data_IF_417222685559
#
_entry.id   IF_417222685559
#
_cell.length_a   1.000
_cell.length_b   1.000
_cell.length_c   1.000
_cell.angle_alpha   90.00
_cell.angle_beta   90.00
_cell.angle_gamma   90.00
#
_symmetry.space_group_name_H-M   'P 1'
#
loop_
_entity.id
_entity.type
_entity.pdbx_description
1 polymer ?
#
# COMPACT_ATOMS: atom_id res chain seq x y z
N UNK A 1 52.57 62.54 35.96
CA UNK A 1 52.22 61.21 36.38
C UNK A 1 51.53 61.02 35.27
N UNK A 2 51.80 59.89 34.46
CA UNK A 2 50.25 59.38 33.47
C UNK A 2 50.08 58.41 33.58
N UNK A 3 48.41 57.99 33.31
CA UNK A 3 47.61 57.14 33.47
C UNK A 3 48.26 56.32 32.15
N UNK A 4 48.35 54.83 32.52
CA UNK A 4 48.43 54.39 31.24
C UNK A 4 46.75 53.34 30.97
N UNK A 5 46.55 54.06 30.02
CA UNK A 5 45.08 53.00 29.45
C UNK A 5 45.31 51.62 29.00
N UNK A 6 44.94 50.34 29.67
CA UNK A 6 44.77 49.09 29.40
C UNK A 6 43.63 49.18 28.11
N UNK A 7 44.12 48.77 26.49
CA UNK A 7 42.97 48.21 25.58
C UNK A 7 42.89 46.53 26.22
N UNK A 8 42.03 46.58 26.11
CA UNK A 8 41.90 44.88 26.38
C UNK A 8 41.02 45.01 24.58
N UNK A 9 41.61 43.71 24.24
CA UNK A 9 41.76 43.16 22.47
C UNK A 9 40.35 42.38 23.04
N UNK A 10 39.01 42.51 22.60
CA UNK A 10 38.13 41.26 22.41
C UNK A 10 38.33 40.31 21.42
N UNK A 11 38.80 39.10 21.41
CA UNK A 11 38.74 38.06 20.07
C UNK A 11 37.47 37.79 20.25
N UNK A 12 36.66 38.09 18.63
CA UNK A 12 35.18 37.63 18.39
C UNK A 12 36.00 36.36 17.54
N UNK A 13 35.78 35.42 18.16
CA UNK A 13 36.09 34.07 17.48
C UNK A 13 34.67 34.08 16.38
N UNK A 14 34.67 34.29 15.37
CA UNK A 14 33.69 34.07 13.99
C UNK A 14 33.69 32.29 14.23
N UNK A 15 32.61 31.93 14.78
CA UNK A 15 32.35 30.26 14.34
C UNK A 15 31.75 30.18 12.92
N UNK A 16 32.15 30.00 12.22
CA UNK A 16 32.42 29.89 10.55
C UNK A 16 31.38 28.49 10.74
N UNK A 17 30.13 28.55 10.84
CA UNK A 17 29.71 27.38 10.09
C UNK A 17 29.78 26.68 8.95
N UNK A 18 30.44 26.07 8.87
CA UNK A 18 30.44 25.04 7.46
C UNK A 18 29.44 24.26 7.06
N UNK A 19 28.92 25.27 6.39
CA UNK A 19 27.83 24.33 5.73
C UNK A 19 28.15 23.11 5.26
N UNK A 20 27.75 21.84 5.42
CA UNK A 20 28.26 20.77 5.27
C UNK A 20 27.80 20.68 3.82
N UNK A 21 28.57 20.13 2.92
CA UNK A 21 28.55 19.95 1.24
C UNK A 21 27.80 18.81 1.23
N UNK A 22 26.85 18.99 0.73
CA UNK A 22 25.97 18.04 0.44
C UNK A 22 26.64 17.01 -0.52
N UNK A 23 27.15 15.76 0.22
CA UNK A 23 27.44 14.96 -1.26
C UNK A 23 26.72 14.33 -2.32
N UNK A 24 27.04 13.69 -3.56
CA UNK A 24 26.07 13.42 -4.23
C UNK A 24 26.96 11.83 -4.76
N UNK A 25 28.20 11.45 -3.90
CA UNK A 25 28.58 10.27 -3.99
C UNK A 25 28.55 9.19 -2.89
N UNK A 26 27.89 8.16 -3.35
CA UNK A 26 26.92 7.12 -3.22
C UNK A 26 27.88 6.56 -2.24
N UNK A 27 27.52 6.49 -0.82
CA UNK A 27 28.30 5.64 0.59
C UNK A 27 28.78 4.13 0.37
N UNK A 28 30.01 3.91 0.38
CA UNK A 28 30.41 2.63 0.22
C UNK A 28 30.10 1.13 1.13
N UNK A 29 28.49 1.51 1.11
CA UNK A 29 27.74 0.63 2.49
C UNK A 29 26.69 -0.42 1.73
N UNK A 30 26.59 -1.46 2.74
CA UNK A 30 25.68 -2.67 1.72
C UNK A 30 23.99 -1.23 1.66
N UNK A 31 23.41 -0.35 1.96
CA UNK A 31 22.74 0.42 1.13
C UNK A 31 22.83 1.44 0.63
N UNK A 32 23.88 1.75 0.28
CA UNK A 32 24.63 2.27 -0.75
C UNK A 32 24.80 1.37 -2.19
N UNK A 33 25.46 0.58 -2.00
CA UNK A 33 25.16 -0.90 -2.94
C UNK A 33 24.33 -0.64 -3.52
N UNK A 34 22.93 -1.32 -2.79
CA UNK A 34 21.86 -1.46 -3.44
C UNK A 34 21.45 -0.12 -4.42
N UNK A 35 21.26 1.13 -3.63
CA UNK A 35 21.59 2.67 -4.43
C UNK A 35 21.81 2.04 -5.78
N UNK A 36 22.98 1.99 -5.56
CA UNK A 36 23.89 1.70 -7.24
C UNK A 36 23.17 0.80 -8.15
N UNK A 37 22.86 -0.50 -7.63
CA UNK A 37 22.34 -1.43 -8.76
C UNK A 37 20.73 -1.02 -8.80
N UNK A 38 20.37 -0.17 -8.22
CA UNK A 38 18.93 0.93 -8.50
C UNK A 38 18.85 1.59 -9.18
N UNK A 39 19.72 2.59 -9.38
CA UNK A 39 20.12 3.98 -10.11
C UNK A 39 20.66 3.33 -11.56
N UNK A 40 21.57 2.47 -11.65
CA UNK A 40 22.05 2.01 -12.68
C UNK A 40 21.01 1.05 -13.89
N UNK A 41 19.95 0.34 -13.16
CA UNK A 41 19.14 -0.37 -13.26
C UNK A 41 18.02 0.70 -14.24
N UNK A 42 17.89 1.62 -13.52
CA UNK A 42 16.48 2.78 -13.90
C UNK A 42 17.52 3.49 -14.84
N UNK A 43 18.38 3.97 -14.91
CA UNK A 43 19.38 4.86 -15.78
C UNK A 43 19.41 4.17 -17.14
N UNK A 44 19.42 2.47 -17.16
CA UNK A 44 19.96 1.94 -18.44
C UNK A 44 18.79 1.95 -19.49
N UNK A 45 17.28 2.17 -19.07
CA UNK A 45 16.46 2.09 -20.09
C UNK A 45 16.16 0.71 -20.61
N UNK A 46 16.61 0.10 -19.78
CA UNK A 46 16.37 -1.95 -20.19
C UNK A 46 15.74 -2.24 -18.79
N UNK A 47 14.58 -2.68 -19.01
CA UNK A 47 13.35 -3.46 -18.61
C UNK A 47 14.11 -4.89 -17.88
N UNK A 48 14.70 -5.40 -18.25
CA UNK A 48 15.66 -6.76 -17.41
C UNK A 48 16.01 -6.27 -16.84
N UNK A 49 16.81 -5.46 -16.44
CA UNK A 49 17.61 -4.82 -15.44
C UNK A 49 16.98 -4.74 -14.22
N UNK A 50 15.88 -4.01 -14.82
CA UNK A 50 14.68 -3.17 -13.39
C UNK A 50 13.87 -4.40 -13.01
N UNK A 51 13.81 -5.95 -13.70
CA UNK A 51 12.90 -6.74 -13.33
C UNK A 51 14.42 -7.48 -12.16
N UNK A 52 16.04 -7.49 -13.04
CA UNK A 52 16.35 -8.30 -12.07
C UNK A 52 17.01 -7.49 -10.84
N UNK A 53 16.53 -6.13 -10.93
CA UNK A 53 16.80 -5.64 -9.10
C UNK A 53 15.55 -6.05 -8.56
N UNK A 54 14.55 -5.63 -8.78
CA UNK A 54 13.46 -6.16 -8.08
C UNK A 54 13.42 -7.45 -7.39
N UNK A 55 13.69 -8.92 -8.67
CA UNK A 55 13.71 -9.82 -8.17
C UNK A 55 14.78 -10.48 -7.05
N UNK A 56 15.71 -9.13 -7.10
CA UNK A 56 17.59 -9.58 -6.37
C UNK A 56 16.61 -8.92 -4.86
N UNK A 57 16.03 -7.93 -4.95
CA UNK A 57 15.81 -7.06 -3.64
C UNK A 57 14.64 -6.70 -3.18
N UNK A 58 13.40 -6.86 -3.80
CA UNK A 58 12.06 -6.20 -3.63
C UNK A 58 10.98 -7.32 -4.47
N UNK A 59 11.23 -8.86 -4.30
CA UNK A 59 10.51 -9.80 -5.22
C UNK A 59 9.03 -9.31 -5.45
N UNK A 60 8.63 -9.18 -3.96
CA UNK A 60 7.38 -9.17 -3.66
C UNK A 60 6.58 -7.40 -4.64
N UNK A 61 7.68 -6.70 -5.40
CA UNK A 61 7.09 -5.40 -6.06
C UNK A 61 7.02 -5.37 -7.57
N UNK A 62 7.25 -6.55 -7.53
CA UNK A 62 7.86 -6.69 -9.57
C UNK A 62 6.22 -6.68 -9.93
N UNK A 63 5.66 -5.21 -10.43
CA UNK A 63 4.30 -4.94 -11.09
C UNK A 63 4.75 -4.19 -12.05
N UNK A 64 3.76 -4.47 -13.07
CA UNK A 64 3.79 -3.31 -14.47
C UNK A 64 3.78 -2.01 -14.19
N UNK A 65 3.46 -1.28 -12.94
CA UNK A 65 3.52 0.13 -12.57
C UNK A 65 5.31 0.14 -12.23
N UNK A 66 6.04 -0.87 -11.69
CA UNK A 66 7.03 -0.73 -11.83
C UNK A 66 7.76 -0.36 -12.93
N UNK A 67 7.62 -0.66 -14.03
CA UNK A 67 8.09 -0.16 -15.27
C UNK A 67 7.72 0.79 -16.05
N UNK A 68 6.16 0.91 -15.69
CA UNK A 68 5.68 2.31 -16.30
C UNK A 68 6.33 3.74 -15.22
N UNK A 69 6.32 3.46 -14.63
CA UNK A 69 7.33 4.84 -13.52
C UNK A 69 8.43 4.97 -13.98
N UNK A 70 9.12 3.98 -14.46
CA UNK A 70 10.64 3.76 -14.94
C UNK A 70 10.63 4.51 -16.45
N UNK A 71 9.74 4.36 -17.05
CA UNK A 71 9.17 4.68 -18.89
C UNK A 71 9.16 6.23 -18.49
N UNK A 72 8.34 6.68 -17.68
CA UNK A 72 7.81 8.44 -16.99
C UNK A 72 8.99 8.74 -16.68
N UNK A 73 9.02 8.34 -15.88
CA UNK A 73 10.57 9.48 -14.76
C UNK A 73 11.97 9.36 -15.95
N UNK A 74 12.06 8.34 -17.03
CA UNK A 74 12.95 8.47 -17.54
C UNK A 74 14.60 8.41 -17.05
N UNK A 75 14.33 7.49 -15.77
CA UNK A 75 15.44 7.40 -14.66
C UNK A 75 15.86 8.29 -13.68
N UNK A 76 16.61 8.64 -12.73
CA UNK A 76 17.31 9.14 -11.97
C UNK A 76 18.57 10.11 -11.66
N UNK A 77 19.09 11.27 -11.06
CA UNK A 77 20.14 11.72 -10.79
C UNK A 77 20.12 12.13 -9.24
N UNK A 78 21.21 11.37 -8.58
CA UNK A 78 20.93 11.39 -7.12
C UNK A 78 21.47 13.21 -7.37
N UNK A 79 20.52 13.90 -6.35
CA UNK A 79 21.15 15.69 -5.88
C UNK A 79 21.68 15.30 -4.68
N UNK A 80 21.13 15.15 -3.70
CA UNK A 80 22.36 14.88 -2.33
C UNK A 80 21.79 13.47 -1.41
N UNK A 81 23.05 12.61 -0.64
CA UNK A 81 22.80 11.88 0.32
C UNK A 81 22.63 12.63 1.56
N UNK A 82 21.00 12.25 2.26
CA UNK A 82 21.11 13.06 3.35
C UNK A 82 21.38 12.83 4.41
N UNK A 83 21.57 10.80 4.87
CA UNK A 83 21.79 10.21 5.58
C UNK A 83 22.27 8.25 5.03
N UNK A 84 23.22 8.13 5.63
CA UNK A 84 23.74 6.97 5.35
C UNK A 84 24.06 5.84 6.40
N UNK A 85 23.69 4.89 6.76
CA UNK A 85 24.17 4.16 7.57
C UNK A 85 24.01 2.55 6.69
N UNK A 86 24.47 1.60 7.42
CA UNK A 86 25.44 0.07 6.87
C UNK A 86 23.98 -0.38 6.37
N UNK A 87 22.05 0.15 6.99
CA UNK A 87 21.05 -0.36 5.94
C UNK A 87 20.32 0.32 6.49
N UNK A 88 20.19 1.97 5.86
CA UNK A 88 19.37 2.83 5.88
C UNK A 88 20.26 4.02 4.58
N UNK A 89 19.66 4.86 4.28
CA UNK A 89 20.20 5.42 3.36
C UNK A 89 18.87 6.33 3.11
N UNK A 90 18.94 7.71 2.90
CA UNK A 90 18.46 8.88 3.08
C UNK A 90 18.87 9.36 1.85
N UNK A 91 18.23 10.16 0.45
CA UNK A 91 18.78 10.74 -0.55
C UNK A 91 17.99 11.73 -1.44
N UNK A 92 18.11 12.72 -2.14
CA UNK A 92 17.46 13.66 -2.83
C UNK A 92 17.59 12.78 -4.51
N UNK A 93 16.56 12.69 -5.31
CA UNK A 93 16.60 12.43 -6.22
C UNK A 93 16.15 13.15 -7.46
N UNK A 94 16.33 13.60 -8.56
CA UNK A 94 16.12 14.05 -9.74
C UNK A 94 15.61 13.33 -11.20
N UNK A 95 13.91 13.45 -11.40
CA UNK A 95 13.47 12.76 -12.44
C UNK A 95 14.30 13.16 -13.56
N UNK A 96 14.82 12.46 -14.65
CA UNK A 96 15.42 12.70 -15.92
C UNK A 96 14.69 13.10 -16.91
N UNK A 97 13.49 13.06 -16.98
CA UNK A 97 12.38 13.57 -18.06
C UNK A 97 11.58 14.94 -17.45
N UNK A 98 11.53 14.86 -16.27
CA UNK A 98 11.18 15.88 -15.56
C UNK A 98 11.67 16.96 -14.56
N UNK A 99 11.23 18.17 -14.06
CA UNK A 99 12.21 18.43 -13.77
C UNK A 99 11.37 18.38 -11.95
N UNK A 100 11.25 16.76 -11.94
CA UNK A 100 10.60 16.42 -10.51
C UNK A 100 11.10 16.15 -9.82
N UNK A 101 11.35 16.32 -8.21
CA UNK A 101 12.54 15.66 -7.37
C UNK A 101 11.88 14.85 -6.24
N UNK A 102 12.34 14.07 -5.59
CA UNK A 102 12.07 13.19 -4.82
C UNK A 102 12.44 12.71 -3.72
N UNK A 103 12.43 12.74 -2.26
CA UNK A 103 12.72 12.36 -1.26
C UNK A 103 12.75 10.90 -0.86
N UNK A 104 14.01 9.70 -1.09
CA UNK A 104 13.99 8.67 -1.03
C UNK A 104 14.54 8.14 0.13
N UNK A 105 13.58 6.96 0.80
CA UNK A 105 14.30 6.58 1.90
C UNK A 105 14.59 4.31 1.58
N UNK A 106 15.45 4.24 2.01
CA UNK A 106 15.85 2.85 2.11
C UNK A 106 16.19 2.27 3.03
N UNK A 107 15.19 0.91 3.78
CA UNK A 107 16.04 0.48 4.82
C UNK A 107 16.12 -1.11 4.05
N UNK A 108 16.92 -2.07 4.88
CA UNK A 108 17.24 -2.80 4.77
C UNK A 108 16.75 -3.41 5.73
N UNK A 109 16.56 -4.79 5.48
CA UNK A 109 16.47 -6.06 6.36
C UNK A 109 17.22 -7.04 6.64
N UNK A 110 17.33 -7.38 8.27
CA UNK A 110 18.97 -8.25 8.36
C UNK A 110 18.63 -9.74 8.03
N UNK A 111 18.77 -9.59 6.47
CA UNK A 111 19.11 -10.82 6.22
C UNK A 111 19.86 -11.29 5.12
N UNK A 112 20.98 -12.52 4.67
CA UNK A 112 21.20 -13.10 4.06
C UNK A 112 20.27 -14.04 2.67
N UNK A 113 20.11 -13.52 1.70
CA UNK A 113 21.07 -11.99 1.08
C UNK A 113 20.39 -10.89 1.40
N UNK A 114 20.77 -9.95 0.73
CA UNK A 114 20.25 -8.28 1.19
C UNK A 114 18.92 -8.12 0.52
N UNK A 115 17.98 -7.93 1.44
CA UNK A 115 16.72 -7.45 0.73
C UNK A 115 16.29 -6.00 1.23
N UNK A 116 15.75 -5.45 0.55
CA UNK A 116 14.81 -3.87 1.20
C UNK A 116 13.96 -4.60 2.03
N UNK A 117 13.69 -4.13 2.97
CA UNK A 117 12.74 -4.03 3.81
C UNK A 117 11.49 -2.70 3.80
N UNK A 118 12.33 -1.89 3.70
CA UNK A 118 11.27 -0.63 3.33
C UNK A 118 11.99 0.53 2.04
N UNK A 119 10.74 0.86 1.36
CA UNK A 119 11.72 2.16 0.34
C UNK A 119 10.57 2.74 0.24
N UNK A 120 10.42 4.59 -0.20
CA UNK A 120 9.56 5.28 -0.21
C UNK A 120 10.41 6.29 -1.26
N UNK A 121 10.15 6.47 -1.66
CA UNK A 121 10.29 7.75 -2.87
C UNK A 121 9.17 9.15 -2.76
N UNK A 122 8.86 9.47 -1.82
CA UNK A 122 8.32 10.71 -1.99
C UNK A 122 8.31 11.79 -3.03
N UNK A 123 6.98 12.54 -3.71
CA UNK A 123 7.52 13.67 -4.73
C UNK A 123 7.67 14.93 -3.72
N UNK A 124 8.73 15.39 -4.12
CA UNK A 124 9.24 16.96 -3.22
C UNK A 124 8.20 17.79 -4.34
N UNK A 125 7.88 18.63 -3.74
CA UNK A 125 7.46 20.43 -4.27
C UNK A 125 8.69 20.98 -5.08
N UNK A 126 8.46 21.48 -6.26
CA UNK A 126 9.43 22.45 -7.01
C UNK A 126 10.30 23.35 -6.14
N UNK A 127 10.04 23.82 -4.83
CA UNK A 127 10.73 24.78 -4.05
C UNK A 127 10.49 23.70 -2.61
N UNK A 128 10.82 22.66 -2.33
CA UNK A 128 10.71 22.16 -1.05
C UNK A 128 12.22 22.15 -0.58
N UNK A 129 12.39 22.90 0.81
CA UNK A 129 13.55 22.99 1.69
C UNK A 129 13.39 21.94 2.49
N UNK A 130 14.23 21.06 2.35
CA UNK A 130 15.31 19.90 2.98
C UNK A 130 15.28 20.12 4.33
N UNK A 131 14.84 21.71 4.95
CA UNK A 131 15.54 22.27 6.27
C UNK A 131 14.20 21.74 6.90
N UNK A 132 12.71 21.37 6.27
CA UNK A 132 11.46 21.72 7.09
C UNK A 132 10.77 19.97 7.16
N UNK A 133 11.82 19.52 6.59
CA UNK A 133 11.96 17.99 6.76
C UNK A 133 12.38 17.30 8.22
N UNK A 134 12.33 18.41 8.68
CA UNK A 134 13.16 18.40 10.37
C UNK A 134 12.28 17.95 11.28
N UNK A 135 12.25 17.13 12.11
CA UNK A 135 10.97 16.93 13.10
C UNK A 135 12.25 16.91 14.54
N UNK A 136 11.72 17.85 15.67
CA UNK A 136 12.29 17.94 17.18
C UNK A 136 11.65 17.14 17.91
N UNK A 137 11.88 17.10 19.11
CA UNK A 137 11.23 16.26 20.73
C UNK A 137 9.82 16.98 20.14
N UNK A 138 9.54 18.26 19.98
CA UNK A 138 8.53 18.81 20.68
C UNK A 138 7.53 18.35 19.28
N UNK A 139 7.68 18.76 17.98
CA UNK A 139 7.20 18.07 16.90
C UNK A 139 6.54 16.62 17.15
N UNK A 140 7.69 15.63 17.59
CA UNK A 140 7.78 14.75 17.54
C UNK A 140 6.67 14.00 18.66
N UNK A 141 6.39 14.77 20.11
CA UNK A 141 5.68 14.30 20.67
C UNK A 141 4.07 14.72 20.51
N UNK A 142 4.23 16.10 19.94
CA UNK A 142 3.18 16.27 19.04
C UNK A 142 2.22 15.71 18.11
N UNK A 143 2.88 14.74 17.27
CA UNK A 143 2.51 13.86 16.09
C UNK A 143 2.25 12.50 16.55
N UNK A 144 2.85 12.28 17.99
CA UNK A 144 2.39 10.81 18.70
C UNK A 144 1.15 11.44 19.20
N UNK A 145 1.24 12.45 19.83
CA UNK A 145 -0.27 12.81 20.34
C UNK A 145 -1.59 12.65 19.34
N UNK A 146 -1.11 13.20 18.24
CA UNK A 146 -2.20 13.72 17.17
C UNK A 146 -2.41 12.19 16.75
N UNK A 147 -1.59 11.31 16.59
CA UNK A 147 -1.79 10.00 16.24
C UNK A 147 -2.62 9.58 17.09
N UNK A 148 -2.08 9.44 18.47
CA UNK A 148 -2.46 8.93 19.45
C UNK A 148 -4.40 9.14 19.78
N UNK A 149 -4.58 10.70 19.26
CA UNK A 149 -6.23 10.86 19.25
C UNK A 149 -6.67 10.21 18.16
N UNK A 150 -6.70 10.12 16.91
CA UNK A 150 -7.32 9.52 15.91
C UNK A 150 -7.28 7.92 16.12
N UNK A 151 -6.50 7.58 17.03
CA UNK A 151 -6.90 6.09 17.23
C UNK A 151 -7.77 5.98 18.41
N UNK A 152 -7.79 6.70 18.96
CA UNK A 152 -8.91 6.68 20.34
C UNK A 152 -9.98 6.95 19.42
N UNK A 153 -10.13 7.96 18.57
CA UNK A 153 -11.38 8.33 18.13
C UNK A 153 -12.10 7.35 16.88
N UNK A 154 -11.17 6.79 16.15
CA UNK A 154 -11.61 6.25 14.72
C UNK A 154 -11.23 4.40 15.17
N UNK A 155 -10.20 4.48 15.88
CA UNK A 155 -9.82 2.65 15.55
C UNK A 155 -10.60 1.80 16.27
N UNK A 156 -11.25 0.67 15.21
CA UNK A 156 -12.08 -0.30 16.13
C UNK A 156 -12.25 -0.97 16.76
N UNK A 157 -10.90 -1.21 17.43
CA UNK A 157 -10.33 -1.85 18.90
C UNK A 157 -10.07 -0.82 19.67
N UNK A 158 -11.19 -0.24 20.52
CA UNK A 158 -10.41 1.07 21.74
C UNK A 158 -9.58 0.16 22.36
N UNK A 159 -9.83 -1.10 23.06
CA UNK A 159 -8.36 -1.64 23.95
C UNK A 159 -7.43 -1.41 22.92
N UNK A 160 -6.97 -1.90 21.98
CA UNK A 160 -5.56 -1.77 21.43
C UNK A 160 -5.72 0.00 21.45
N UNK A 161 -6.16 0.67 20.50
CA UNK A 161 -5.70 1.41 20.88
C UNK A 161 -5.19 2.03 21.78
N UNK A 162 -5.91 1.96 23.32
CA UNK A 162 -5.60 2.21 24.47
C UNK A 162 -4.11 1.64 24.59
N UNK A 163 -3.76 0.11 24.13
CA UNK A 163 -2.46 -0.09 24.49
C UNK A 163 -1.24 0.87 23.61
N UNK A 164 -1.42 1.15 22.45
CA UNK A 164 -0.80 1.33 21.67
C UNK A 164 -0.62 2.81 21.95
N UNK A 165 -1.36 4.20 22.09
CA UNK A 165 -1.35 4.78 23.25
C UNK A 165 -0.41 4.92 24.40
N UNK A 166 -0.44 4.19 25.22
CA UNK A 166 0.28 3.93 26.69
C UNK A 166 1.85 3.70 25.95
N UNK A 167 1.72 2.55 24.93
CA UNK A 167 3.26 2.76 24.64
C UNK A 167 4.11 3.25 23.88
N UNK A 168 3.23 4.40 23.11
CA UNK A 168 3.77 5.49 22.24
C UNK A 168 4.69 6.50 23.23
N UNK A 169 3.51 6.84 23.86
CA UNK A 169 4.04 8.03 25.18
C UNK A 169 4.64 7.09 25.98
N UNK A 170 5.29 6.14 26.42
CA UNK A 170 6.12 5.52 26.97
C UNK A 170 7.68 5.18 26.41
N UNK A 171 7.36 5.24 24.81
CA UNK A 171 8.51 5.06 24.49
C UNK A 171 9.25 6.21 23.93
N UNK A 172 8.30 7.52 23.54
CA UNK A 172 8.81 8.85 23.43
C UNK A 172 9.58 9.33 24.68
N UNK A 173 8.95 9.03 26.05
CA UNK A 173 9.33 9.30 27.08
C UNK A 173 10.79 8.99 27.50
N UNK A 174 11.12 7.97 27.08
CA UNK A 174 12.62 7.04 27.13
C UNK A 174 12.99 6.58 26.02
N UNK A 175 12.76 8.24 24.88
CA UNK A 175 14.29 8.13 23.83
C UNK A 175 14.07 7.38 22.50
N UNK A 176 13.35 6.18 22.41
CA UNK A 176 13.04 6.09 21.64
C UNK A 176 13.07 6.08 20.04
N UNK A 177 12.92 7.42 19.88
CA UNK A 177 12.62 8.58 18.32
C UNK A 177 13.58 9.29 18.33
N UNK A 178 14.62 9.58 19.91
CA UNK A 178 15.85 10.89 19.69
C UNK A 178 16.41 10.72 18.46
N UNK A 179 17.11 9.55 18.14
CA UNK A 179 17.91 9.55 16.96
C UNK A 179 16.58 10.05 15.27
N UNK A 180 16.09 9.97 15.54
CA UNK A 180 14.78 10.38 14.29
C UNK A 180 14.82 11.88 14.13
N UNK A 181 15.55 12.46 13.77
CA UNK A 181 16.04 13.88 13.38
C UNK A 181 15.10 14.27 11.83
N UNK A 182 14.84 13.56 10.83
CA UNK A 182 13.95 13.48 9.89
C UNK A 182 12.70 13.12 9.87
N UNK A 183 11.42 14.37 9.54
CA UNK A 183 10.23 13.62 9.20
C UNK A 183 9.72 12.20 8.60
N UNK A 184 10.39 11.95 8.02
CA UNK A 184 10.53 10.59 6.77
C UNK A 184 10.93 9.47 7.51
N UNK A 185 12.29 9.39 8.16
CA UNK A 185 12.37 8.43 9.19
C UNK A 185 11.28 8.17 10.23
N UNK A 186 11.06 8.94 11.07
CA UNK A 186 10.09 8.99 12.38
C UNK A 186 8.77 9.09 11.69
N UNK A 187 8.12 8.98 10.35
CA UNK A 187 7.08 8.56 9.92
C UNK A 187 7.30 7.22 9.81
N UNK A 188 8.20 6.43 9.28
CA UNK A 188 8.85 4.71 9.00
C UNK A 188 8.70 4.31 10.48
N UNK A 189 9.53 4.62 11.17
CA UNK A 189 9.46 4.24 12.42
C UNK A 189 8.33 4.19 13.14
N UNK A 190 7.50 5.16 12.98
CA UNK A 190 5.86 5.20 14.35
C UNK A 190 5.26 4.43 13.68
N UNK A 191 5.22 4.13 12.20
CA UNK A 191 4.60 3.06 11.45
C UNK A 191 4.80 1.65 11.31
N UNK A 192 6.25 1.51 12.01
CA UNK A 192 6.14 -0.10 12.19
C UNK A 192 5.85 -0.32 13.49
N UNK A 193 6.03 0.85 14.53
CA UNK A 193 5.62 0.49 16.07
C UNK A 193 4.36 0.24 16.15
N UNK A 194 3.86 1.41 15.28
CA UNK A 194 2.09 1.12 15.87
C UNK A 194 1.39 -0.49 14.87
N UNK A 195 2.24 -0.70 14.01
CA UNK A 195 1.40 -2.12 13.17
C UNK A 195 2.33 -3.06 14.34
N UNK A 196 3.45 -2.87 14.76
CA UNK A 196 3.90 -4.33 15.43
C UNK A 196 3.02 -4.19 16.92
N UNK A 197 2.45 -3.31 17.13
CA UNK A 197 1.75 -2.94 18.33
C UNK A 197 0.05 -3.44 18.01
N UNK A 198 -0.16 -3.40 16.72
CA UNK A 198 -1.38 -3.32 16.47
C UNK A 198 -1.87 -4.99 16.24
N UNK A 199 -0.80 -5.18 15.55
CA UNK A 199 -0.68 -6.32 14.27
C UNK A 199 -1.77 -5.84 13.04
N UNK A 200 -2.49 -5.02 12.99
CA UNK A 200 -3.27 -4.39 12.29
C UNK A 200 -2.64 -4.46 10.92
N UNK A 201 -2.22 -4.96 9.48
CA UNK A 201 -1.68 -4.90 8.49
C UNK A 201 -2.15 -3.60 7.09
N UNK A 202 -3.79 -2.72 7.89
CA UNK A 202 -3.97 -1.41 7.02
C UNK A 202 -3.88 -0.41 7.95
N UNK A 203 -3.22 -0.37 9.05
CA UNK A 203 -2.57 0.97 10.47
C UNK A 203 -1.36 0.93 9.72
N UNK A 204 -1.45 2.53 9.16
CA UNK A 204 0.06 3.26 8.48
C UNK A 204 -0.25 4.40 9.01
N UNK A 205 1.66 4.76 9.49
CA UNK A 205 1.75 6.61 9.61
C UNK A 205 2.85 7.02 8.29
N UNK A 206 2.09 8.27 7.07
CA UNK A 206 2.58 8.14 6.50
C UNK A 206 2.70 9.95 6.18
N UNK A 207 4.19 10.20 5.71
CA UNK A 207 4.48 11.94 5.94
C UNK A 207 4.35 12.18 4.79
N UNK A 208 3.92 13.58 4.35
CA UNK A 208 3.74 14.48 3.14
C UNK A 208 4.63 15.18 2.71
N UNK A 209 5.75 15.48 2.20
CA UNK A 209 6.52 16.71 2.03
C UNK A 209 5.79 18.00 1.56
N UNK A 210 4.54 17.67 0.99
CA UNK A 210 3.68 18.33 0.63
C UNK A 210 2.58 18.68 1.38
N UNK A 211 2.22 19.95 2.29
CA UNK A 211 1.39 19.82 3.57
C UNK A 211 -0.24 19.23 2.69
N UNK A 212 -0.89 19.13 3.70
CA UNK A 212 -1.86 18.70 3.57
C UNK A 212 -3.03 19.49 3.77
N UNK A 213 -3.71 20.39 2.96
CA UNK A 213 -4.57 21.47 3.18
C UNK A 213 -5.59 21.08 4.17
N UNK A 214 -5.19 21.59 5.38
CA UNK A 214 -6.38 21.33 6.67
C UNK A 214 -7.88 21.49 6.69
N UNK A 215 -8.93 20.42 7.04
CA UNK A 215 -9.91 20.29 6.28
C UNK A 215 -10.79 19.88 7.86
N UNK A 216 -11.53 20.69 8.29
CA UNK A 216 -12.41 20.73 9.55
C UNK A 216 -12.80 19.03 10.03
N UNK A 217 -12.68 18.22 10.86
CA UNK A 217 -13.38 17.16 10.67
C UNK A 217 -14.77 17.03 10.46
N UNK A 218 -15.57 18.06 10.85
CA UNK A 218 -16.84 18.14 10.47
C UNK A 218 -17.45 18.66 8.96
N UNK A 219 -16.47 18.82 8.38
CA UNK A 219 -16.85 19.34 6.83
C UNK A 219 -17.02 18.12 5.90
N UNK A 220 -17.71 18.20 4.97
CA UNK A 220 -18.14 17.14 4.38
C UNK A 220 -17.09 17.15 2.84
N UNK A 221 -16.27 16.31 2.43
CA UNK A 221 -15.61 16.43 1.50
C UNK A 221 -16.57 17.49 0.09
N UNK A 222 -15.76 18.28 0.05
CA UNK A 222 -16.07 19.14 -1.65
C UNK A 222 -16.77 18.21 -2.73
N UNK A 223 -17.46 18.35 -2.93
CA UNK A 223 -17.96 17.72 -4.75
C UNK A 223 -16.43 17.63 -5.57
N UNK A 224 -16.22 16.71 -6.00
CA UNK A 224 -14.92 16.73 -6.72
C UNK A 224 -15.20 17.40 -8.24
N UNK A 225 -14.42 18.48 -8.56
CA UNK A 225 -14.67 19.58 -10.10
C UNK A 225 -14.67 18.53 -11.13
N UNK A 226 -15.02 19.23 -12.13
CA UNK A 226 -15.10 18.10 -13.42
C UNK A 226 -14.19 18.09 -14.02
N UNK A 227 -12.93 18.54 -13.56
CA UNK A 227 -11.77 18.25 -13.95
C UNK A 227 -10.88 17.27 -12.92
N UNK A 228 -11.22 17.34 -11.77
CA UNK A 228 -11.31 15.78 -10.22
C UNK A 228 -11.77 14.60 -10.91
N UNK A 229 -12.82 14.58 -11.40
CA UNK A 229 -13.70 13.15 -12.20
C UNK A 229 -12.53 12.81 -13.77
N UNK A 230 -12.79 13.53 -14.30
CA UNK A 230 -11.97 13.64 -15.52
C UNK A 230 -10.21 13.21 -15.16
N UNK A 231 -9.84 13.54 -14.46
CA UNK A 231 -8.54 13.03 -14.02
C UNK A 231 -8.72 11.61 -13.25
N UNK A 232 -9.43 11.39 -12.56
CA UNK A 232 -9.71 9.94 -12.08
C UNK A 232 -9.89 9.00 -12.95
N UNK A 233 -11.19 9.67 -14.15
CA UNK A 233 -11.50 8.57 -14.80
C UNK A 233 -10.20 8.50 -15.91
N UNK A 234 -9.70 9.26 -16.55
CA UNK A 234 -8.46 9.01 -17.32
C UNK A 234 -7.41 8.12 -16.25
N UNK A 235 -6.93 8.73 -15.26
CA UNK A 235 -6.48 7.20 -14.69
C UNK A 235 -6.87 5.82 -14.33
N UNK A 236 -8.14 5.83 -14.45
CA UNK A 236 -8.38 4.42 -14.53
C UNK A 236 -8.67 3.90 -16.13
N UNK A 237 -8.85 4.72 -16.69
CA UNK A 237 -8.87 3.81 -17.99
C UNK A 237 -6.94 3.85 -18.55
N UNK A 238 -6.11 4.80 -18.14
CA UNK A 238 -4.74 4.53 -18.30
C UNK A 238 -4.57 3.09 -17.93
N UNK A 239 -5.29 2.42 -16.58
CA UNK A 239 -4.67 1.56 -15.69
C UNK A 239 -5.86 0.60 -16.58
N UNK A 240 -7.12 0.18 -17.03
CA UNK A 240 -7.64 -0.59 -17.51
C UNK A 240 -8.74 -0.63 -16.42
N UNK A 241 -8.97 -0.15 -15.41
CA UNK A 241 -9.55 -0.34 -14.46
C UNK A 241 -9.19 -1.50 -13.78
N UNK A 242 -7.54 -1.37 -13.75
CA UNK A 242 -7.18 -2.70 -13.11
C UNK A 242 -7.33 -4.26 -13.71
N UNK A 243 -7.76 -4.48 -14.84
CA UNK A 243 -7.89 -5.67 -15.46
C UNK A 243 -6.81 -6.12 -16.66
N UNK A 244 -6.03 -6.63 -16.57
CA UNK A 244 -4.67 -7.14 -16.61
C UNK A 244 -5.31 -8.21 -18.28
N UNK A 245 -5.82 -9.31 -17.71
CA UNK A 245 -6.20 -9.96 -18.45
C UNK A 245 -7.46 -10.81 -18.61
N UNK A 246 -8.09 -10.92 -19.98
CA UNK A 246 -8.94 -11.74 -19.86
C UNK A 246 -9.33 -12.81 -21.22
N UNK A 247 -9.05 -14.03 -20.73
CA UNK A 247 -8.84 -14.82 -21.92
C UNK A 247 -9.45 -16.26 -21.65
N UNK A 248 -10.25 -16.40 -22.94
CA UNK A 248 -10.62 -18.18 -23.16
C UNK A 248 -9.73 -19.21 -23.17
N UNK A 249 -9.18 -19.98 -22.18
CA UNK A 249 -7.76 -21.27 -22.46
C UNK A 249 -8.09 -22.19 -23.05
N UNK A 250 -7.35 -23.27 -22.72
CA UNK A 250 -7.78 -24.56 -23.76
C UNK A 250 -8.88 -25.46 -22.49
N UNK A 251 -9.69 -26.44 -23.56
CA UNK A 251 -11.11 -26.48 -22.86
C UNK A 251 -11.77 -26.03 -21.93
N UNK A 252 -12.58 -24.33 -22.79
CA UNK A 252 -13.36 -24.01 -22.54
C UNK A 252 -13.13 -23.53 -21.04
N UNK A 253 -12.16 -23.11 -20.93
CA UNK A 253 -11.63 -22.15 -19.31
C UNK A 253 -11.30 -20.94 -19.71
N UNK A 254 -12.52 -19.99 -18.35
CA UNK A 254 -12.27 -18.66 -18.71
C UNK A 254 -11.05 -18.43 -17.83
N UNK A 255 -10.47 -17.50 -18.62
CA UNK A 255 -9.13 -17.00 -17.42
C UNK A 255 -9.00 -15.56 -17.40
N UNK A 256 -9.63 -15.08 -15.84
CA UNK A 256 -9.71 -13.55 -15.41
C UNK A 256 -8.28 -13.26 -14.37
N UNK A 257 -7.73 -12.02 -14.59
CA UNK A 257 -7.03 -11.39 -13.88
C UNK A 257 -7.31 -9.77 -13.46
N UNK A 258 -7.25 -9.69 -12.76
CA UNK A 258 -7.33 -7.76 -12.17
C UNK A 258 -6.52 -7.60 -11.06
N UNK A 259 -6.21 -6.61 -10.75
CA UNK A 259 -5.21 -6.35 -9.78
C UNK A 259 -5.51 -5.22 -9.16
N UNK A 260 -6.90 -5.21 -8.79
CA UNK A 260 -7.50 -4.13 -7.78
C UNK A 260 -9.31 -4.15 -8.18
N UNK A 261 -9.86 -3.96 -7.23
CA UNK A 261 -11.49 -3.53 -6.77
C UNK A 261 -11.64 -1.86 -6.74
N UNK A 262 -11.53 -1.72 -8.32
CA UNK A 262 -12.20 0.30 -8.18
C UNK A 262 -13.51 0.54 -8.19
N UNK A 263 -14.07 1.57 -8.38
CA UNK A 263 -15.25 2.09 -8.01
C UNK A 263 -15.94 1.71 -9.18
N UNK A 264 -17.27 1.60 -8.67
CA UNK A 264 -18.45 0.57 -9.67
C UNK A 264 -19.01 1.75 -10.61
N UNK A 265 -18.73 3.25 -10.69
CA UNK A 265 -19.68 3.79 -11.09
C UNK A 265 -18.40 4.43 -12.22
N UNK A 266 -16.77 4.41 -12.21
CA UNK A 266 -16.28 4.31 -13.08
C UNK A 266 -15.72 3.28 -13.84
N UNK A 267 -15.65 1.85 -13.19
CA UNK A 267 -14.99 0.59 -13.52
C UNK A 267 -15.78 -0.67 -14.03
N UNK A 268 -17.49 -0.33 -13.28
CA UNK A 268 -18.67 -1.39 -13.76
C UNK A 268 -18.58 -1.80 -15.33
N UNK A 269 -18.10 -0.78 -16.22
CA UNK A 269 -18.36 -1.02 -17.40
C UNK A 269 -17.36 -1.82 -18.12
N UNK A 270 -15.71 -2.00 -17.54
CA UNK A 270 -14.74 -2.72 -17.85
C UNK A 270 -15.12 -4.44 -17.10
N UNK A 271 -15.58 -4.23 -15.87
CA UNK A 271 -16.05 -5.38 -15.23
C UNK A 271 -16.94 -6.31 -16.02
N UNK A 272 -18.00 -5.59 -16.19
CA UNK A 272 -19.04 -6.17 -16.74
C UNK A 272 -18.38 -6.87 -17.67
N UNK A 273 -17.94 -5.90 -18.59
CA UNK A 273 -17.31 -6.40 -20.35
C UNK A 273 -16.84 -7.79 -19.96
N UNK A 274 -15.46 -8.08 -19.13
CA UNK A 274 -14.30 -9.04 -18.75
C UNK A 274 -15.67 -10.05 -18.62
N UNK A 275 -16.64 -9.92 -17.57
CA UNK A 275 -17.45 -11.04 -17.01
C UNK A 275 -18.47 -11.63 -18.22
N UNK A 276 -18.98 -10.70 -19.14
CA UNK A 276 -19.42 -11.00 -19.89
C UNK A 276 -18.61 -12.11 -21.13
N UNK A 277 -17.30 -11.85 -21.47
CA UNK A 277 -16.54 -12.32 -22.20
C UNK A 277 -16.02 -13.74 -21.97
N UNK A 278 -16.40 -14.48 -20.34
CA UNK A 278 -15.99 -15.25 -20.29
C UNK A 278 -17.54 -15.87 -19.72
N UNK A 279 -18.57 -15.07 -20.20
CA UNK A 279 -19.46 -16.35 -19.16
C UNK A 279 -20.15 -17.21 -19.91
N UNK A 280 -19.61 -17.63 -20.94
CA UNK A 280 -20.11 -19.21 -22.18
C UNK A 280 -18.50 -20.10 -21.47
N UNK A 281 -18.23 -19.93 -20.93
CA UNK A 281 -17.38 -21.06 -20.76
C UNK A 281 -17.34 -21.68 -19.38
N UNK A 282 -16.93 -23.00 -19.51
CA UNK A 282 -16.73 -24.13 -18.93
C UNK A 282 -16.45 -23.98 -17.15
N UNK A 283 -15.44 -23.29 -16.76
CA UNK A 283 -15.16 -23.26 -15.85
C UNK A 283 -14.59 -21.70 -16.05
N UNK A 284 -14.43 -21.37 -14.71
CA UNK A 284 -13.58 -19.72 -14.32
C UNK A 284 -12.39 -20.12 -13.63
N UNK A 285 -11.27 -19.37 -13.86
CA UNK A 285 -10.35 -19.43 -13.41
C UNK A 285 -9.76 -17.81 -13.15
N UNK A 286 -10.36 -16.89 -11.17
CA UNK A 286 -9.81 -15.89 -11.25
C UNK A 286 -8.52 -15.90 -10.42
N UNK A 287 -7.61 -14.87 -11.11
CA UNK A 287 -6.39 -14.83 -10.92
C UNK A 287 -6.19 -13.77 -9.86
N UNK A 288 -6.41 -13.89 -8.36
CA UNK A 288 -6.22 -12.68 -7.10
C UNK A 288 -4.63 -12.75 -7.09
N UNK A 289 -3.65 -13.41 -7.24
CA UNK A 289 -2.50 -13.61 -7.25
C UNK A 289 -1.45 -12.07 -6.83
N UNK A 290 -1.81 -11.22 -7.31
CA UNK A 290 -1.44 -9.40 -7.52
C UNK A 290 -2.76 -8.48 -6.75
N UNK A 291 -3.89 -9.50 -6.85
CA UNK A 291 -5.11 -7.95 -6.42
C UNK A 291 -5.02 -7.76 -4.72
N UNK A 292 -4.52 -6.63 -4.70
CA UNK A 292 -4.46 -6.01 -3.46
C UNK A 292 -5.58 -5.12 -2.61
N UNK A 293 -6.75 -5.56 -3.01
CA UNK A 293 -7.99 -5.16 -3.00
C UNK A 293 -8.48 -4.12 -3.35
N UNK A 294 -9.50 -3.52 -3.06
CA UNK A 294 -9.96 -2.15 -3.02
C UNK A 294 -11.35 -2.14 -2.33
N UNK A 295 -12.33 -1.61 -2.93
CA UNK A 295 -13.71 -1.22 -2.98
C UNK A 295 -15.12 -2.64 -2.83
N UNK A 296 -15.64 -2.55 -1.42
CA UNK A 296 -16.54 -3.96 -1.11
C UNK A 296 -17.61 -3.91 -2.09
N UNK A 297 -17.87 -2.46 -2.90
CA UNK A 297 -19.63 -2.40 -3.81
C UNK A 297 -18.96 -3.15 -5.07
N UNK A 298 -17.29 -2.81 -5.12
CA UNK A 298 -16.86 -3.69 -6.49
C UNK A 298 -16.85 -5.41 -6.35
N UNK A 299 -16.06 -5.63 -5.36
CA UNK A 299 -16.20 -7.08 -4.60
C UNK A 299 -17.95 -7.51 -5.19
N UNK A 300 -18.71 -7.67 -4.52
CA UNK A 300 -20.23 -7.67 -4.55
C UNK A 300 -20.63 -7.43 -6.13
N UNK A 301 -19.94 -6.57 -6.68
CA UNK A 301 -20.33 -6.59 -7.75
C UNK A 301 -19.85 -7.52 -8.78
N UNK A 302 -18.38 -7.70 -9.15
CA UNK A 302 -18.18 -9.10 -9.60
C UNK A 302 -18.57 -10.03 -9.00
N UNK A 303 -18.64 -10.17 -7.89
CA UNK A 303 -19.20 -11.60 -7.71
C UNK A 303 -20.56 -11.78 -7.85
N UNK A 304 -21.75 -10.86 -8.07
CA UNK A 304 -23.24 -11.06 -8.61
C UNK A 304 -23.10 -12.35 -9.66
N UNK A 305 -22.14 -11.81 -10.87
CA UNK A 305 -21.43 -12.69 -11.90
C UNK A 305 -21.70 -14.28 -11.80
N UNK A 306 -21.30 -14.73 -10.20
CA UNK A 306 -21.13 -16.37 -10.16
C UNK A 306 -22.54 -16.49 -9.29
N UNK A 307 -23.02 -15.99 -9.00
CA UNK A 307 -24.12 -16.66 -7.81
C UNK A 307 -25.38 -16.59 -9.14
N UNK A 308 -26.37 -17.45 -9.00
CA UNK A 308 -27.75 -17.45 -9.44
C UNK A 308 -28.70 -17.33 -8.61
N UNK A 309 -28.44 -16.58 -7.77
CA UNK A 309 -29.60 -16.06 -6.29
C UNK A 309 -29.52 -14.89 -6.02
N UNK A 310 -29.85 -14.14 -5.10
CA UNK A 310 -28.96 -13.14 -4.42
C UNK A 310 -28.32 -13.30 -2.80
N UNK A 311 -27.42 -13.18 -2.47
CA UNK A 311 -26.36 -13.87 -1.90
C UNK A 311 -25.87 -13.08 -0.92
N UNK A 312 -26.08 -12.84 0.47
CA UNK A 312 -25.12 -12.11 1.39
C UNK A 312 -23.44 -12.76 1.14
N UNK A 313 -23.08 -11.63 1.07
CA UNK A 313 -21.35 -11.51 1.20
C UNK A 313 -20.66 -11.57 2.17
N UNK A 314 -20.96 -10.45 2.78
CA UNK A 314 -20.56 -9.75 4.14
C UNK A 314 -21.10 -8.42 4.59
N UNK A 315 -20.37 -8.59 5.89
CA UNK A 315 -20.95 -7.32 6.42
C UNK A 315 -19.34 -6.38 7.08
N UNK A 316 -19.87 -5.58 7.41
CA UNK A 316 -18.94 -4.19 7.61
C UNK A 316 -19.78 -3.49 8.57
N UNK A 317 -18.81 -3.58 10.05
CA UNK A 317 -19.58 -3.27 11.09
C UNK A 317 -18.78 -1.60 11.67
N UNK A 318 -19.11 -0.62 11.64
CA UNK A 318 -17.87 0.52 12.12
C UNK A 318 -18.48 0.85 13.50
N UNK A 319 -17.61 1.40 14.28
CA UNK A 319 -17.16 1.07 15.49
C UNK A 319 -18.06 2.43 16.18
N UNK A 320 -17.90 3.84 14.83
CA UNK A 320 -17.91 4.69 15.82
C UNK A 320 -19.80 5.09 15.31
N UNK A 321 -20.58 5.09 14.18
CA UNK A 321 -21.69 4.91 14.35
C UNK A 321 -22.52 3.26 15.16
N UNK A 322 -21.57 2.75 15.26
CA UNK A 322 -22.37 1.23 15.27
C UNK A 322 -23.00 0.92 14.02
N UNK A 323 -23.05 1.21 13.17
CA UNK A 323 -23.91 0.71 11.65
C UNK A 323 -23.00 -0.18 11.41
N UNK A 324 -24.06 -0.97 10.90
CA UNK A 324 -23.53 -2.61 9.63
C UNK A 324 -24.12 -2.36 8.57
N UNK A 325 -23.37 -2.25 7.33
CA UNK A 325 -23.30 -2.25 6.16
C UNK A 325 -23.20 -3.41 5.95
N UNK A 326 -24.07 -3.83 4.87
CA UNK A 326 -24.70 -5.10 4.38
C UNK A 326 -23.97 -4.99 2.97
N UNK A 327 -23.11 -6.50 2.58
CA UNK A 327 -22.89 -6.53 0.85
C UNK A 327 -23.67 -7.92 0.48
N UNK A 328 -24.41 -7.53 -0.80
CA UNK A 328 -24.77 -8.77 -0.99
C UNK A 328 -25.18 -8.68 -2.55
N UNK A 329 -24.87 -9.97 -2.98
CA UNK A 329 -25.28 -9.98 -4.80
C UNK A 329 -26.31 -9.39 -5.46
N UNK A 330 -25.60 -8.55 -6.69
CA UNK A 330 -26.68 -7.89 -6.82
C UNK A 330 -27.57 -8.99 -8.14
N UNK A 331 -28.81 -8.79 -8.34
CA UNK A 331 -29.65 -9.27 -9.48
C UNK A 331 -29.44 -8.91 -10.91
N UNK A 332 -29.58 -7.30 -11.08
CA UNK A 332 -29.19 -6.64 -11.73
C UNK A 332 -27.91 -6.40 -12.49
N UNK A 333 -27.35 -7.45 -13.04
CA UNK A 333 -26.18 -7.13 -13.63
C UNK A 333 -25.91 -6.53 -15.03
N UNK A 334 -25.26 -5.81 -15.78
CA UNK A 334 -25.11 -5.86 -17.05
C UNK A 334 -24.79 -7.39 -18.04
N UNK A 335 -25.33 -8.03 -18.65
CA UNK A 335 -25.19 -9.20 -19.56
C UNK A 335 -25.19 -9.82 -18.98
N UNK A 336 -24.97 -10.93 -19.69
CA UNK A 336 -25.08 -12.62 -19.25
C UNK A 336 -24.29 -12.96 -17.87
N UNK A 337 -24.87 -13.57 -16.77
CA UNK A 337 -23.77 -13.96 -15.61
C UNK A 337 -23.14 -15.35 -15.91
N UNK A 338 -22.19 -15.83 -15.33
CA UNK A 338 -21.49 -16.98 -15.18
C UNK A 338 -21.97 -18.17 -15.00
N UNK A 339 -22.88 -17.29 -13.65
CA UNK A 339 -23.77 -18.12 -13.00
C UNK A 339 -23.16 -19.33 -11.87
N UNK A 340 -24.06 -19.97 -10.99
CA UNK A 340 -23.70 -20.10 -9.61
C UNK A 340 -23.24 -21.86 -10.13
N UNK A 341 -23.70 -22.95 -11.16
CA UNK A 341 -23.30 -23.96 -10.73
C UNK A 341 -21.94 -24.29 -11.47
N UNK A 342 -21.28 -23.23 -12.50
CA UNK A 342 -19.93 -23.76 -13.17
C UNK A 342 -19.04 -24.15 -12.45
N UNK A 343 -17.94 -24.68 -12.30
CA UNK A 343 -17.25 -24.92 -11.56
C UNK A 343 -15.48 -23.68 -11.34
N UNK A 344 -15.77 -22.59 -10.43
CA UNK A 344 -14.82 -21.23 -10.23
C UNK A 344 -13.55 -21.83 -9.30
N UNK A 345 -12.52 -21.55 -9.45
CA UNK A 345 -11.14 -21.02 -8.95
C UNK A 345 -10.46 -20.07 -8.56
N UNK A 346 -10.02 -19.48 -7.74
CA UNK A 346 -9.32 -18.66 -7.27
C UNK A 346 -8.45 -19.02 -6.48
N UNK A 347 -7.29 -18.07 -7.17
CA UNK A 347 -5.89 -17.81 -7.36
C UNK A 347 -5.43 -17.00 -6.45
N UNK A 348 -4.78 -17.38 -5.23
CA UNK A 348 -4.00 -16.55 -4.28
C UNK A 348 -2.45 -16.48 -3.87
N UNK A 349 -2.23 -15.94 -3.37
CA UNK A 349 -0.63 -15.80 -3.07
C UNK A 349 -0.77 -14.79 -1.84
N UNK A 350 0.84 -14.46 -1.02
CA UNK A 350 0.42 -13.38 0.25
C UNK A 350 0.52 -12.07 -0.04
N UNK A 351 0.38 -11.83 -1.75
CA UNK A 351 -0.24 -10.59 -1.92
C UNK A 351 -1.90 -10.32 -2.27
N UNK A 352 -2.11 -11.37 -2.24
CA UNK A 352 -3.50 -10.95 -2.40
C UNK A 352 -4.45 -10.53 -0.81
N UNK A 353 -4.65 -9.29 -0.61
CA UNK A 353 -5.27 -8.21 0.29
C UNK A 353 -6.65 -7.62 0.26
N UNK A 354 -6.78 -7.30 1.41
CA UNK A 354 -8.02 -6.71 1.29
C UNK A 354 -9.31 -7.10 1.18
N UNK A 355 -9.79 -5.85 0.11
CA UNK A 355 -10.98 -6.15 -1.00
C UNK A 355 -10.77 -7.84 -1.51
N UNK A 356 -9.35 -8.57 -2.01
CA UNK A 356 -9.50 -9.59 -2.41
C UNK A 356 -9.57 -10.44 -1.80
N UNK A 357 -9.36 -10.39 -0.99
CA UNK A 357 -9.32 -11.42 0.55
C UNK A 357 -11.00 -11.76 0.54
N UNK A 358 -11.66 -10.89 0.60
CA UNK A 358 -12.78 -10.08 0.68
C UNK A 358 -13.88 -10.61 -0.28
N UNK A 359 -13.28 -10.90 -1.97
CA UNK A 359 -13.86 -11.57 -2.48
C UNK A 359 -13.59 -13.15 -2.19
N UNK A 360 -12.39 -13.55 -2.23
CA UNK A 360 -11.66 -14.94 -1.93
C UNK A 360 -12.55 -15.64 -0.68
N UNK A 361 -13.20 -15.07 0.17
CA UNK A 361 -13.27 -15.22 1.95
C UNK A 361 -14.78 -15.67 1.51
N UNK A 362 -15.52 -14.75 0.61
CA UNK A 362 -17.16 -14.80 0.20
C UNK A 362 -17.30 -16.22 -0.41
N UNK A 363 -16.17 -16.28 -1.22
CA UNK A 363 -16.68 -17.55 -2.30
C UNK A 363 -16.44 -18.67 -1.90
N UNK A 364 -15.26 -18.41 -0.78
CA UNK A 364 -15.06 -19.78 -0.09
C UNK A 364 -16.10 -20.47 0.60
N UNK A 365 -16.61 -19.72 2.02
CA UNK A 365 -17.53 -19.40 2.95
C UNK A 365 -18.81 -20.01 1.97
N UNK A 366 -19.06 -19.55 1.14
CA UNK A 366 -20.45 -19.90 0.51
C UNK A 366 -20.48 -20.93 -0.71
N UNK A 367 -18.88 -22.05 -0.71
CA UNK A 367 -18.79 -23.06 -1.45
C UNK A 367 -18.78 -22.67 -2.93
N UNK A 368 -18.64 -21.48 -2.88
CA UNK A 368 -18.59 -21.29 -4.59
C UNK A 368 -18.10 -21.32 -5.18
N UNK A 369 -16.37 -21.22 -4.68
CA UNK A 369 -14.72 -21.54 -5.65
C UNK A 369 -14.03 -22.13 -5.04
N UNK A 370 -13.31 -22.89 -5.34
CA UNK A 370 -11.92 -23.84 -4.83
C UNK A 370 -10.88 -22.89 -4.91
N UNK A 371 -10.31 -22.62 -3.47
CA UNK A 371 -9.24 -21.82 -3.53
C UNK A 371 -7.55 -22.17 -3.76
N UNK A 372 -6.76 -21.80 -5.16
CA UNK A 372 -5.50 -22.61 -5.06
C UNK A 372 -4.61 -21.50 -4.76
N UNK A 373 -3.76 -22.15 -4.10
CA UNK A 373 -2.50 -21.65 -4.07
C UNK A 373 -1.96 -20.97 -2.50
N UNK A 374 -1.22 -19.93 -2.08
CA UNK A 374 -0.87 -19.16 -0.87
C UNK A 374 -1.73 -19.26 0.14
N UNK A 375 -1.46 -19.07 1.26
CA UNK A 375 -2.52 -18.14 2.32
C UNK A 375 -2.21 -16.46 1.84
N UNK A 376 -3.25 -16.14 1.81
CA UNK A 376 -3.17 -14.92 1.75
C UNK A 376 -2.75 -13.70 3.15
N UNK A 377 -2.93 -12.59 2.19
CA UNK A 377 -1.71 -11.44 3.39
C UNK A 377 -2.70 -11.02 4.98
N UNK A 378 -3.48 -11.12 5.21
CA UNK A 378 -4.44 -11.25 6.48
C UNK A 378 -4.91 -9.34 7.02
N UNK A 379 -5.75 -9.16 5.60
CA UNK A 379 -6.16 -7.72 6.44
C UNK A 379 -7.56 -8.07 6.12
N UNK A 380 -8.54 -7.62 6.86
CA UNK A 380 -10.03 -7.46 7.08
C UNK A 380 -10.63 -6.31 7.18
N UNK A 381 -10.02 -5.45 8.08
CA UNK A 381 -10.28 -3.69 8.43
C UNK A 381 -10.37 -2.76 7.45
N UNK A 382 -11.26 -2.12 7.03
CA UNK A 382 -11.39 -0.92 5.84
C UNK A 382 -10.95 -0.11 6.77
N UNK A 383 -10.17 0.99 6.03
CA UNK A 383 -8.84 1.63 6.98
C UNK A 383 -9.25 3.35 5.84
N UNK A 384 -9.67 4.40 6.80
CA UNK A 384 -9.43 5.61 6.42
C UNK A 384 -8.22 6.55 6.92
N UNK A 385 -7.96 7.30 6.00
CA UNK A 385 -6.88 8.06 6.50
C UNK A 385 -7.63 9.53 7.33
N UNK A 386 -6.50 9.71 8.43
CA UNK A 386 -7.04 10.68 8.88
C UNK A 386 -5.53 11.93 9.19
N UNK A 387 -5.54 12.90 8.52
CA UNK A 387 -4.75 13.93 9.14
C UNK A 387 -4.14 14.19 10.79
N UNK A 388 -3.18 14.21 11.27
CA UNK A 388 -2.31 14.40 12.00
C UNK A 388 -2.34 15.62 12.45
N UNK A 389 -1.11 16.15 11.33
CA UNK A 389 -1.37 17.86 11.06
C UNK A 389 -1.17 18.05 9.56
N UNK A 390 -0.07 19.14 9.55
CA UNK A 390 -0.46 19.58 7.32
C UNK A 390 0.42 18.69 6.95
N UNK A 391 1.32 17.26 7.50
CA UNK A 391 2.06 16.40 6.81
C UNK A 391 2.16 15.31 7.40
N UNK A 392 1.80 14.89 8.41
CA UNK A 392 1.56 13.62 8.75
C UNK A 392 -0.04 13.36 9.04
N UNK A 393 0.00 11.69 8.41
CA UNK A 393 -1.42 11.41 8.40
C UNK A 393 -1.40 9.89 8.75
N UNK A 394 -2.66 9.34 9.53
CA UNK A 394 -2.28 8.40 9.84
C UNK A 394 -3.38 7.34 9.37
N UNK A 395 -2.93 6.31 8.84
CA UNK A 395 -4.64 5.47 8.28
C UNK A 395 -4.89 4.67 9.29
N UNK A 396 -5.97 4.81 9.51
CA UNK A 396 -6.81 3.78 10.97
C UNK A 396 -8.46 2.95 10.81
N UNK A 397 -8.27 1.59 10.80
CA UNK A 397 -9.12 0.99 10.13
C UNK A 397 -10.45 0.85 11.65
N UNK A 398 -11.11 1.63 10.44
CA UNK A 398 -12.61 2.06 11.85
C UNK A 398 -13.81 1.26 11.61
N UNK A 399 -13.63 -0.08 10.68
CA UNK A 399 -14.67 -0.89 10.97
C UNK A 399 -13.77 -2.24 10.43
N UNK A 400 -14.74 -3.32 10.93
CA UNK A 400 -14.47 -4.73 10.60
C UNK A 400 -15.28 -5.57 9.60
N UNK A 401 -14.62 -6.43 8.69
CA UNK A 401 -15.48 -7.42 8.00
C UNK A 401 -16.03 -8.65 9.34
N UNK A 402 -17.27 -8.60 8.74
CA UNK A 402 -18.17 -9.80 9.68
C UNK A 402 -18.49 -11.01 8.10
N UNK A 403 -18.50 -12.09 8.37
CA UNK A 403 -19.10 -13.06 7.44
C UNK A 403 -20.40 -13.57 8.29
N UNK A 404 -21.39 -13.04 7.11
CA UNK A 404 -22.56 -13.59 7.90
C UNK A 404 -22.82 -15.45 8.14
N UNK A 405 -21.47 -16.36 7.26
CA UNK A 405 -21.55 -17.72 7.99
C UNK A 405 -20.84 -18.14 8.93
N UNK A 406 -19.62 -17.59 9.01
CA UNK A 406 -18.89 -17.64 10.09
C UNK A 406 -18.69 -17.00 11.06
N UNK A 407 -19.40 -15.48 11.13
CA UNK A 407 -19.03 -14.70 12.26
C UNK A 407 -17.58 -13.94 12.29
N UNK A 408 -16.90 -14.39 11.63
CA UNK A 408 -15.77 -13.65 11.79
C UNK A 408 -14.84 -13.29 10.31
N UNK A 409 -13.79 -13.15 10.71
CA UNK A 409 -13.26 -12.44 9.25
C UNK A 409 -11.83 -13.31 8.91
N UNK A 410 -11.18 -12.67 8.38
CA UNK A 410 -9.48 -13.22 7.54
C UNK A 410 -8.20 -12.62 8.64
N UNK A 411 -8.70 -11.64 9.44
CA UNK A 411 -7.48 -10.23 10.11
C UNK A 411 -6.42 -10.98 10.59
N UNK A 412 -5.44 -10.61 10.43
CA UNK A 412 -4.25 -11.41 11.07
C UNK A 412 -3.24 -12.82 10.61
N UNK A 413 -4.53 -14.15 9.70
CA UNK A 413 -4.75 -14.99 9.58
C UNK A 413 -4.21 -15.02 8.25
N UNK A 414 -5.25 -14.67 6.76
CA UNK A 414 -5.38 -14.81 5.97
C UNK A 414 -6.50 -16.20 5.84
N UNK A 415 -6.22 -16.37 4.11
CA UNK A 415 -7.55 -17.44 4.08
C UNK A 415 -6.51 -18.09 3.48
N UNK A 416 -6.37 -19.26 3.98
CA UNK A 416 -5.32 -20.36 4.09
C UNK A 416 -6.41 -21.22 2.63
N UNK A 417 -5.75 -21.13 1.80
CA UNK A 417 -6.10 -21.99 -0.05
C UNK A 417 -6.86 -23.37 0.47
N UNK A 418 -7.62 -24.02 -0.12
CA UNK A 418 -8.39 -25.34 -0.09
C UNK A 418 -7.09 -26.44 -0.69
N UNK A 419 -6.44 -26.41 -1.83
CA UNK A 419 -5.11 -26.57 -2.38
C UNK A 419 -4.05 -25.49 -2.28
N UNK A 420 -3.44 -26.00 -1.09
CA UNK A 420 -1.87 -25.34 -0.98
C UNK A 420 -0.62 -25.67 -1.97
N UNK A 421 -0.31 -24.74 -2.86
CA UNK A 421 1.20 -25.19 -3.65
C UNK A 421 1.71 -23.34 -3.59
N UNK A 422 2.83 -23.59 -4.39
CA UNK A 422 3.73 -21.40 -4.21
C UNK A 422 2.71 -20.91 -5.24
N UNK A 423 2.54 -20.10 -5.11
CA UNK A 423 1.88 -19.16 -5.98
C UNK A 423 2.07 -19.14 -7.41
N UNK A 424 3.21 -19.53 -7.83
CA UNK A 424 3.67 -19.89 -9.29
C UNK A 424 3.12 -20.90 -9.84
N UNK A 425 2.99 -21.90 -8.77
CA UNK A 425 2.10 -23.48 -9.50
C UNK A 425 0.45 -23.49 -9.51
N UNK A 426 0.16 -22.51 -9.15
CA UNK A 426 -1.24 -22.36 -8.92
C UNK A 426 -2.02 -22.69 -9.93
N UNK A 427 -1.66 -21.50 -11.29
CA UNK A 427 -2.55 -21.94 -12.51
C UNK A 427 -2.15 -23.14 -12.89
N UNK A 428 -1.61 -23.59 -13.13
CA UNK A 428 -0.88 -24.96 -13.42
C UNK A 428 -1.62 -26.09 -12.85
N UNK A 429 -1.99 -26.08 -11.70
CA UNK A 429 -2.46 -26.25 -10.75
C UNK A 429 -3.99 -26.67 -10.72
N UNK A 430 -4.76 -25.41 -10.87
CA UNK A 430 -6.18 -25.25 -11.14
C UNK A 430 -6.14 -25.82 -12.52
N UNK A 431 -5.81 -25.64 -13.60
CA UNK A 431 -6.16 -26.37 -15.37
C UNK A 431 -6.29 -28.09 -14.90
N UNK A 432 -5.43 -28.38 -13.91
CA UNK A 432 -5.06 -30.08 -13.87
C UNK A 432 -6.56 -30.34 -13.26
N UNK A 433 -6.34 -29.50 -11.79
CA UNK A 433 -7.95 -29.86 -10.98
C UNK A 433 -8.90 -29.95 -12.38
N UNK A 434 -9.62 -28.67 -12.80
CA UNK A 434 -10.65 -29.06 -14.15
C UNK A 434 -10.69 -29.71 -15.23
N UNK A 435 -9.66 -30.49 -15.66
CA UNK A 435 -9.45 -31.34 -16.35
C UNK A 435 -9.71 -32.75 -16.22
N UNK A 436 -9.31 -33.18 -14.48
CA UNK A 436 -9.82 -34.24 -14.02
C UNK A 436 -11.37 -34.10 -13.56
N UNK A 437 -11.90 -32.88 -13.77
CA UNK A 437 -13.25 -33.12 -12.86
C UNK A 437 -13.44 -32.80 -11.10
N UNK A 438 -12.43 -32.66 -10.71
CA UNK A 438 -11.89 -32.79 -9.04
C UNK A 438 -12.62 -31.51 -8.79
N UNK A 439 -13.93 -31.52 -7.85
CA UNK A 439 -14.50 -30.40 -7.12
C UNK A 439 -13.45 -30.89 -5.76
N UNK A 440 -13.05 -30.22 -4.60
CA UNK A 440 -12.36 -30.77 -3.81
C UNK A 440 -13.57 -30.44 -3.02
#
# INVERSE_FOLDING_TARGET
MPRRALAALVLVAAVACRGIAQSTAIPDTPAGSVIRVWQDAFNSGDTLKILDYYRRFQPERITQGTVNFRLASGGFDIVSIERSEPRHIELVVRERKTPATYYGVVDLAPSDPIRVSGSTLAPMGPNADLSQLRVDAAARAKVIDGAIAQLDSFYVFPEVAKRIADSLRYWNAHGRYDSYAKSMSFAVKLNEDVRALSHDKHMRVDYSIRPFTPRPATAAPPAPTPEDVARAQAQMDNMNCGFVKVEQLEGNVGYLRFDGFFDVGACGPTASAAMNFIAGTKALIVDMRQNGGGQPAMVSYVASYLFSKRTHLNDLWERRTGHTEEFWTRDDVPGRKFGGEKPVYVLTSSNTFSGAEEFTYNLKTQKRATIVGETTGGGAHPVSGHPIDQHFIIGVPFARAINPITHTNWEGTGIEPDVKVPAADALTTALRLIREGIRP
#
